data_IF_537365111920
#
_entry.id   IF_537365111920
#
_cell.length_a   1.000
_cell.length_b   1.000
_cell.length_c   1.000
_cell.angle_alpha   90.00
_cell.angle_beta   90.00
_cell.angle_gamma   90.00
#
_symmetry.space_group_name_H-M   'P 1'
#
loop_
_entity.id
_entity.type
_entity.pdbx_description
1 polymer ?
#
# COMPACT_ATOMS: atom_id res chain seq x y z
N UNK A 1 -11.54 -14.62 24.62
CA UNK A 1 -10.89 -14.57 23.04
C UNK A 1 -9.79 -14.83 23.51
N UNK A 2 -8.88 -15.73 22.57
CA UNK A 2 -8.02 -15.84 22.27
C UNK A 2 -6.75 -14.91 21.81
N UNK A 3 -4.84 -15.18 21.60
CA UNK A 3 -4.33 -13.65 21.78
C UNK A 3 -4.35 -14.10 19.99
N UNK A 4 -5.14 -15.40 19.15
CA UNK A 4 -4.78 -15.00 17.80
C UNK A 4 -5.78 -14.52 17.68
N UNK A 5 -6.96 -14.29 17.91
CA UNK A 5 -8.38 -13.71 17.45
C UNK A 5 -7.85 -12.43 17.50
N UNK A 6 -7.13 -11.78 18.34
CA UNK A 6 -6.85 -10.68 18.64
C UNK A 6 -5.59 -9.84 17.74
N UNK A 7 -4.81 -11.10 17.44
CA UNK A 7 -3.76 -10.71 15.91
C UNK A 7 -4.73 -10.73 14.90
N UNK A 8 -5.59 -11.24 14.85
CA UNK A 8 -6.70 -11.27 13.51
C UNK A 8 -7.02 -10.19 13.60
N UNK A 9 -7.73 -9.55 14.61
CA UNK A 9 -8.59 -8.08 14.51
C UNK A 9 -7.85 -6.57 14.07
N UNK A 10 -6.48 -6.99 15.20
CA UNK A 10 -5.51 -5.85 14.77
C UNK A 10 -5.07 -6.00 13.06
N UNK A 11 -4.93 -6.88 12.66
CA UNK A 11 -4.15 -7.26 11.28
C UNK A 11 -5.69 -6.67 10.24
N UNK A 12 -7.15 -7.06 10.38
CA UNK A 12 -8.21 -6.25 9.99
C UNK A 12 -8.42 -4.73 10.03
N UNK A 13 -7.61 -4.36 11.13
CA UNK A 13 -8.14 -2.97 11.85
C UNK A 13 -7.09 -2.03 11.09
N UNK A 14 -5.84 -2.70 10.76
CA UNK A 14 -4.95 -1.94 10.07
C UNK A 14 -4.75 -2.01 8.88
N UNK A 15 -5.05 -3.17 7.70
CA UNK A 15 -5.46 -3.28 6.69
C UNK A 15 -6.12 -2.14 5.91
N UNK A 16 -7.53 -2.01 6.96
CA UNK A 16 -8.93 -0.92 6.61
C UNK A 16 -8.22 0.36 7.14
N UNK A 17 -7.31 0.83 7.44
CA UNK A 17 -6.49 2.01 8.21
C UNK A 17 -6.04 2.21 6.71
N UNK A 18 -4.97 1.54 6.17
CA UNK A 18 -4.07 1.65 5.28
C UNK A 18 -5.25 1.58 4.14
N UNK A 19 -6.24 0.92 3.77
CA UNK A 19 -7.11 1.07 2.56
C UNK A 19 -7.96 2.29 2.72
N UNK A 20 -7.91 2.81 4.09
CA UNK A 20 -8.82 4.34 4.05
C UNK A 20 -7.69 5.87 3.72
N UNK A 21 -6.01 5.53 4.28
CA UNK A 21 -5.26 6.12 3.84
C UNK A 21 -5.29 6.21 2.09
N UNK A 22 -5.13 4.91 2.00
CA UNK A 22 -5.08 5.16 0.29
C UNK A 22 -6.44 5.48 -0.79
N UNK A 23 -7.63 5.13 -0.24
CA UNK A 23 -8.85 5.76 -0.53
C UNK A 23 -8.84 7.25 -0.77
N UNK A 24 -8.38 7.55 0.37
CA UNK A 24 -8.40 9.53 0.29
C UNK A 24 -7.56 9.83 -0.86
N UNK A 25 -6.44 9.09 -1.45
CA UNK A 25 -5.99 9.76 -2.58
C UNK A 25 -7.16 10.27 -4.19
N UNK A 26 -6.82 11.23 -4.45
CA UNK A 26 -7.78 11.57 -5.45
C UNK A 26 -7.18 12.71 -5.90
N UNK A 27 -7.07 12.57 -8.02
CA UNK A 27 -7.13 13.43 -8.32
C UNK A 27 -7.71 14.02 -9.31
N UNK A 28 -7.80 15.32 -9.27
CA UNK A 28 -9.11 15.81 -10.42
C UNK A 28 -9.61 15.60 -11.51
N UNK A 29 -7.86 14.84 -12.31
CA UNK A 29 -7.90 14.49 -14.13
C UNK A 29 -7.59 13.37 -14.16
N UNK A 30 -7.59 12.70 -13.20
CA UNK A 30 -7.39 11.25 -12.90
C UNK A 30 -8.06 10.06 -12.57
N UNK A 31 -8.72 9.06 -12.74
CA UNK A 31 -9.25 7.96 -12.47
C UNK A 31 -8.35 7.28 -11.46
N UNK A 32 -9.14 6.81 -9.86
CA UNK A 32 -8.38 6.19 -9.15
C UNK A 32 -9.55 4.73 -9.31
N UNK A 33 -8.61 3.80 -9.00
CA UNK A 33 -9.62 1.81 -8.24
C UNK A 33 -8.78 1.66 -7.23
N UNK A 34 -9.32 0.79 -6.76
CA UNK A 34 -8.92 0.76 -5.47
C UNK A 34 -8.80 -0.86 -5.16
N UNK A 35 -8.36 -1.19 -4.69
CA UNK A 35 -7.83 -2.75 -4.65
C UNK A 35 -6.96 -3.38 -2.98
N UNK A 36 -7.78 -4.24 -3.30
CA UNK A 36 -7.09 -5.47 -1.95
C UNK A 36 -7.13 -6.55 -2.30
N UNK A 37 -6.48 -7.37 -1.99
CA UNK A 37 -6.19 -9.25 -2.68
C UNK A 37 -5.36 -9.73 -1.01
N UNK A 38 -5.48 -10.85 -0.94
CA UNK A 38 -4.84 -11.45 -0.27
C UNK A 38 -4.07 -12.46 -1.59
N UNK A 39 -3.03 -13.13 -0.96
CA UNK A 39 -1.81 -13.51 -1.90
C UNK A 39 -0.66 -14.68 -0.94
N UNK A 40 -0.41 -15.89 -1.26
CA UNK A 40 -0.15 -17.12 -0.72
C UNK A 40 1.85 -16.35 -0.55
N UNK A 41 1.98 -17.02 0.64
CA UNK A 41 1.35 -17.65 1.92
C UNK A 41 0.69 -17.41 2.98
N UNK A 42 0.65 -16.12 2.92
CA UNK A 42 -0.34 -15.76 4.09
C UNK A 42 0.37 -14.07 3.86
N UNK A 43 -0.06 -13.54 3.18
CA UNK A 43 -0.16 -11.97 2.71
C UNK A 43 -1.56 -11.28 2.38
N UNK A 44 -1.27 -9.74 2.72
CA UNK A 44 -2.47 -9.26 1.75
C UNK A 44 -2.11 -7.90 1.39
N UNK A 45 -2.77 -7.64 0.27
CA UNK A 45 -2.22 -6.02 -0.09
C UNK A 45 -3.45 -5.44 -0.42
N UNK A 46 -2.72 -4.03 -0.54
CA UNK A 46 -4.00 -2.91 -0.66
C UNK A 46 -3.30 -1.90 -0.75
N UNK A 47 -4.09 -0.77 -1.54
CA UNK A 47 -4.35 0.10 -2.58
C UNK A 47 -4.66 1.26 -3.44
N UNK A 48 -4.44 1.60 -4.64
CA UNK A 48 -5.27 2.45 -5.39
C UNK A 48 -4.29 2.49 -6.40
N UNK A 49 -4.80 2.07 -7.76
CA UNK A 49 -4.54 2.42 -9.05
C UNK A 49 -5.08 3.74 -9.54
N UNK A 50 -4.18 4.61 -10.31
CA UNK A 50 -4.34 5.79 -10.82
C UNK A 50 -4.19 5.22 -12.79
N UNK A 51 -4.87 5.39 -13.37
CA UNK A 51 -4.97 5.31 -15.09
C UNK A 51 -4.67 6.97 -15.85
N UNK A 52 -3.58 6.94 -16.01
CA UNK A 52 -3.10 8.45 -16.36
C UNK A 52 -4.10 8.53 -18.01
N UNK A 53 -3.94 9.65 -18.50
CA UNK A 53 -4.74 9.95 -19.75
C UNK A 53 -4.26 9.11 -21.13
N UNK A 54 -2.90 9.15 -20.83
CA UNK A 54 -2.32 7.87 -21.91
C UNK A 54 -2.10 6.32 -21.75
N UNK A 55 -2.74 6.23 -20.84
CA UNK A 55 -3.36 4.67 -20.52
C UNK A 55 -2.43 4.35 -19.42
N UNK A 56 -1.00 5.21 -18.82
CA UNK A 56 -0.20 4.22 -17.97
C UNK A 56 -0.84 3.86 -16.76
N UNK A 57 -0.86 3.08 -16.10
CA UNK A 57 -0.87 2.49 -14.91
C UNK A 57 0.03 3.09 -13.37
N UNK A 58 -0.21 3.81 -12.69
CA UNK A 58 0.26 3.72 -11.50
C UNK A 58 -0.20 3.57 -10.10
N UNK A 59 0.78 2.75 -9.57
CA UNK A 59 0.24 2.07 -8.85
C UNK A 59 0.89 2.52 -6.98
N UNK A 60 -0.24 2.84 -6.44
CA UNK A 60 -0.03 3.16 -4.47
C UNK A 60 -0.13 2.10 -3.87
N UNK A 61 0.79 1.41 -2.99
CA UNK A 61 0.47 -0.14 -2.40
C UNK A 61 1.09 -0.30 -1.32
N UNK A 62 0.76 -0.79 -0.16
CA UNK A 62 1.16 -1.46 1.23
C UNK A 62 0.82 -2.95 0.78
N UNK A 63 1.84 -3.46 1.91
CA UNK A 63 1.63 -5.07 2.02
C UNK A 63 2.17 -5.57 3.10
N UNK A 64 1.74 -6.69 3.88
CA UNK A 64 1.62 -6.97 5.00
C UNK A 64 2.10 -8.57 4.61
N UNK A 65 2.99 -9.16 5.18
CA UNK A 65 2.86 -11.40 4.65
C UNK A 65 3.75 -11.76 5.65
N UNK A 66 3.36 -13.07 6.56
CA UNK A 66 3.73 -13.82 7.19
C UNK A 66 4.24 -14.67 6.86
N UNK A 67 5.82 -14.81 6.88
CA UNK A 67 6.44 -16.01 6.48
C UNK A 67 8.01 -16.13 7.13
N UNK A 68 8.62 -17.53 7.62
CA UNK A 68 9.49 -17.91 8.32
C UNK A 68 9.46 -16.90 9.77
N UNK A 69 8.40 -17.34 10.38
CA UNK A 69 8.37 -16.80 12.14
C UNK A 69 8.24 -15.43 12.03
N UNK A 70 7.96 -14.08 10.79
CA UNK A 70 8.46 -13.02 10.91
C UNK A 70 7.25 -12.19 9.97
N UNK A 71 6.51 -11.13 10.08
CA UNK A 71 6.15 -10.56 9.22
C UNK A 71 7.03 -9.67 8.79
N UNK A 72 6.57 -9.69 7.20
CA UNK A 72 6.93 -8.76 6.19
C UNK A 72 6.28 -7.48 5.75
N UNK A 73 6.46 -6.26 6.29
CA UNK A 73 6.28 -4.94 5.26
C UNK A 73 6.87 -4.69 4.25
N UNK A 74 5.87 -4.01 3.34
CA UNK A 74 6.71 -2.95 1.89
C UNK A 74 5.78 -2.16 1.40
N UNK A 75 6.13 -1.30 1.42
CA UNK A 75 5.52 -0.52 0.46
C UNK A 75 5.97 0.67 -1.04
N UNK A 76 5.22 0.44 -2.12
CA UNK A 76 5.92 1.20 -3.41
C UNK A 76 5.22 1.75 -4.05
N UNK A 77 5.64 2.64 -5.21
CA UNK A 77 5.12 3.48 -5.76
C UNK A 77 5.21 2.80 -7.35
N UNK A 78 4.37 1.72 -7.89
CA UNK A 78 5.19 1.51 -9.32
C UNK A 78 4.14 2.44 -10.34
N UNK A 79 5.03 2.73 -11.81
CA UNK A 79 4.55 2.86 -12.75
C UNK A 79 5.18 1.98 -13.88
N UNK A 80 4.01 1.34 -14.64
CA UNK A 80 4.68 0.61 -16.02
C UNK A 80 5.34 -0.72 -15.15
N UNK A 81 5.40 -1.21 -13.87
CA UNK A 81 6.29 -1.91 -13.70
C UNK A 81 7.52 -1.49 -13.10
N UNK A 82 8.16 -0.52 -13.71
CA UNK A 82 9.34 0.18 -12.75
C UNK A 82 8.82 0.93 -11.27
N UNK A 83 9.78 1.10 -10.85
CA UNK A 83 9.85 1.47 -9.24
C UNK A 83 9.68 2.79 -8.87
N UNK A 84 9.05 4.22 -8.97
CA UNK A 84 9.25 5.29 -8.58
C UNK A 84 9.35 5.62 -7.09
N UNK A 85 9.07 4.42 -6.05
CA UNK A 85 9.47 4.43 -4.66
C UNK A 85 9.26 2.95 -4.34
N UNK A 86 10.43 2.59 -3.84
CA UNK A 86 10.59 1.61 -2.81
C UNK A 86 10.52 1.76 -1.92
N UNK A 87 10.19 1.47 -0.81
CA UNK A 87 10.44 1.83 0.87
C UNK A 87 10.88 0.22 1.12
N UNK A 88 12.26 1.13 2.07
CA UNK A 88 13.12 -0.74 2.64
C UNK A 88 11.93 -1.51 3.36
N UNK A 89 11.66 -3.05 2.57
CA UNK A 89 10.95 -4.07 3.24
C UNK A 89 11.79 -4.29 4.76
N UNK A 90 10.70 -4.33 5.67
CA UNK A 90 10.79 -4.43 6.96
C UNK A 90 10.61 -6.03 7.33
N UNK A 91 11.23 -6.53 8.03
CA UNK A 91 11.39 -7.98 8.59
C UNK A 91 10.83 -8.15 10.01
N UNK A 92 9.90 -8.05 10.74
CA UNK A 92 9.48 -7.83 12.24
C UNK A 92 8.90 -9.46 13.05
N UNK A 93 9.45 -9.69 14.12
CA UNK A 93 8.59 -10.55 15.08
C UNK A 93 7.44 -10.54 15.40
N UNK A 94 7.25 -9.59 16.06
CA UNK A 94 5.75 -8.99 16.41
C UNK A 94 4.75 -8.63 15.57
N UNK A 95 3.56 -8.89 15.59
CA UNK A 95 2.64 -8.01 15.21
C UNK A 95 2.14 -6.73 14.84
N UNK A 96 2.16 -6.54 16.26
CA UNK A 96 1.66 -5.03 16.66
C UNK A 96 3.20 -4.25 15.88
N UNK A 97 4.44 -4.61 15.69
CA UNK A 97 5.13 -3.77 15.63
C UNK A 97 5.32 -3.48 13.91
N UNK A 98 4.81 -5.31 12.93
CA UNK A 98 4.37 -4.88 11.90
C UNK A 98 3.05 -4.22 10.91
N UNK A 99 2.06 -4.20 12.41
CA UNK A 99 1.11 -2.91 11.84
C UNK A 99 1.35 -1.69 12.04
N UNK A 100 2.52 -1.71 12.86
CA UNK A 100 2.57 0.57 13.02
C UNK A 100 3.12 0.55 11.88
N UNK A 101 4.40 0.01 11.81
CA UNK A 101 5.44 -0.24 10.24
C UNK A 101 4.28 -0.33 8.87
N UNK A 102 2.99 -0.94 9.06
CA UNK A 102 2.36 -1.16 7.95
C UNK A 102 1.35 0.35 7.77
N UNK A 103 1.36 0.83 8.60
CA UNK A 103 0.19 2.21 8.89
C UNK A 103 1.41 3.15 8.76
N UNK A 104 2.58 3.28 8.70
CA UNK A 104 3.51 4.60 8.74
C UNK A 104 3.80 4.34 7.14
N UNK A 105 4.12 3.24 6.84
CA UNK A 105 3.97 2.86 4.79
C UNK A 105 3.31 3.47 4.13
N UNK A 106 1.47 3.50 5.14
CA UNK A 106 0.67 4.14 3.66
C UNK A 106 0.54 4.84 3.99
N UNK A 107 1.09 5.91 4.95
CA UNK A 107 1.34 6.99 5.20
C UNK A 107 2.11 7.99 4.24
N UNK A 108 3.50 7.44 4.15
CA UNK A 108 4.93 7.35 3.28
C UNK A 108 4.40 7.26 1.57
N UNK A 109 4.07 6.32 1.50
CA UNK A 109 3.36 5.55 -0.05
C UNK A 109 2.47 6.95 -0.68
N UNK A 110 1.41 7.37 0.59
CA UNK A 110 0.15 8.42 0.42
C UNK A 110 0.68 9.77 0.08
N UNK A 111 1.22 10.44 0.70
CA UNK A 111 2.12 11.60 0.92
C UNK A 111 2.59 12.01 -0.43
N UNK A 112 3.35 11.39 -1.59
CA UNK A 112 3.76 12.03 -2.50
C UNK A 112 2.60 12.11 -3.42
N UNK A 113 2.35 11.06 -3.61
CA UNK A 113 0.88 10.96 -4.66
C UNK A 113 -0.02 12.37 -5.01
N UNK A 114 -0.27 12.98 -4.87
CA UNK A 114 -0.88 14.60 -5.56
C UNK A 114 0.09 14.51 -6.57
N UNK A 115 1.66 15.30 -5.94
CA UNK A 115 2.91 15.97 -6.57
C UNK A 115 3.30 14.95 -7.22
N UNK A 116 3.35 13.44 -7.42
CA UNK A 116 3.92 12.58 -8.21
C UNK A 116 2.65 12.80 -9.67
N UNK A 117 1.37 12.06 -9.56
CA UNK A 117 0.39 12.14 -10.13
C UNK A 117 0.55 13.46 -11.35
N UNK A 118 0.42 15.04 -10.82
CA UNK A 118 0.75 16.12 -11.16
C UNK A 118 2.32 16.17 -11.97
N UNK A 119 3.19 15.62 -11.77
CA UNK A 119 4.86 15.35 -12.01
C UNK A 119 4.12 14.04 -13.49
N UNK A 120 4.13 13.23 -13.38
CA UNK A 120 3.96 12.32 -14.50
C UNK A 120 2.20 12.67 -15.58
N UNK A 121 1.66 13.37 -15.17
CA UNK A 121 0.50 14.13 -16.05
C UNK A 121 1.56 15.47 -16.83
N UNK A 122 2.19 16.31 -16.31
CA UNK A 122 3.19 17.31 -17.40
C UNK A 122 3.73 16.23 -18.35
N UNK A 123 4.50 15.13 -18.23
CA UNK A 123 5.10 14.33 -19.05
C UNK A 123 4.27 14.09 -20.18
N UNK A 124 3.00 14.03 -20.04
CA UNK A 124 2.11 13.54 -21.18
C UNK A 124 2.09 14.95 -22.14
N UNK A 125 1.89 16.09 -21.56
CA UNK A 125 1.49 17.18 -22.55
C UNK A 125 2.37 17.79 -23.47
#
# INVERSE_FOLDING_TARGET
MDSESLAAAGLLTALNRASEILAELRHPFVRSERFSYFFPPAGARTGATFILPDGREVRFEVSIAASGGAFHVAGAIMAEGESLLDLPRRSLPGVSDALAVLDDYAGEVAAPAGRLIDQLLDEVV
#
